data_IF_272641233343
#
_entry.id   IF_272641233343
#
_cell.length_a   1.000
_cell.length_b   1.000
_cell.length_c   1.000
_cell.angle_alpha   90.00
_cell.angle_beta   90.00
_cell.angle_gamma   90.00
#
_symmetry.space_group_name_H-M   'P 1'
#
loop_
_entity.id
_entity.type
_entity.pdbx_description
1 polymer ?
#
# COMPACT_ATOMS: atom_id res chain seq x y z
N UNK A 1 17.82 -17.51 0.47
CA UNK A 1 16.55 -17.48 -0.29
C UNK A 1 15.47 -16.79 0.40
N UNK A 2 14.72 -15.85 -0.57
CA UNK A 2 13.31 -15.05 0.05
C UNK A 2 12.46 -15.91 0.51
N UNK A 3 12.38 -15.49 1.69
CA UNK A 3 11.09 -15.65 2.63
C UNK A 3 10.17 -14.62 2.73
N UNK A 4 8.96 -15.02 3.26
CA UNK A 4 7.80 -14.03 4.06
C UNK A 4 8.43 -12.89 5.12
N UNK A 5 9.21 -13.91 6.24
CA UNK A 5 10.04 -12.92 7.58
C UNK A 5 11.01 -12.36 6.85
N UNK A 6 11.69 -12.46 6.12
CA UNK A 6 12.42 -11.15 5.70
C UNK A 6 12.26 -10.64 4.54
N UNK A 7 11.44 -10.45 4.49
CA UNK A 7 10.40 -9.67 3.26
C UNK A 7 11.21 -8.06 2.90
N UNK A 8 10.64 -7.43 4.75
CA UNK A 8 11.04 -6.07 4.87
C UNK A 8 12.83 -5.73 4.94
N UNK A 9 13.71 -6.81 5.08
CA UNK A 9 14.78 -6.50 5.15
C UNK A 9 15.13 -6.55 3.24
N UNK A 10 15.28 -7.83 2.64
CA UNK A 10 15.34 -8.06 1.93
C UNK A 10 14.78 -7.26 0.23
N UNK A 11 13.63 -6.40 0.82
CA UNK A 11 12.59 -5.78 0.03
C UNK A 11 13.61 -4.47 -0.54
N UNK A 12 13.81 -3.89 -1.97
CA UNK A 12 14.66 -2.34 -2.23
C UNK A 12 13.50 -1.17 -2.44
N UNK A 13 13.53 -0.29 -1.37
CA UNK A 13 12.69 0.83 -1.54
C UNK A 13 12.55 1.45 -3.04
N UNK A 14 13.37 1.21 -3.83
CA UNK A 14 13.68 2.01 -4.80
C UNK A 14 12.78 1.16 -5.97
N UNK A 15 12.72 -0.70 -5.52
CA UNK A 15 12.53 -0.95 -6.75
C UNK A 15 10.81 -0.67 -7.02
N UNK A 16 10.82 -0.18 -8.69
CA UNK A 16 9.22 -0.22 -8.74
C UNK A 16 7.88 -0.90 -8.44
N UNK A 17 8.37 -2.00 -8.33
CA UNK A 17 7.16 -2.97 -7.41
C UNK A 17 6.96 -2.33 -6.29
N UNK A 18 7.89 -2.05 -5.66
CA UNK A 18 7.57 -1.96 -4.31
C UNK A 18 6.79 -0.22 -4.29
N UNK A 19 6.99 0.31 -5.08
CA UNK A 19 5.93 1.50 -5.01
C UNK A 19 4.64 1.11 -5.83
N UNK A 20 4.40 0.75 -6.75
CA UNK A 20 3.45 0.02 -7.50
C UNK A 20 2.63 -0.60 -6.58
N UNK A 21 2.93 -1.21 -5.20
CA UNK A 21 2.26 -1.79 -4.43
C UNK A 21 1.58 -0.82 -3.24
N UNK A 22 1.77 0.59 -3.23
CA UNK A 22 0.68 1.39 -2.33
C UNK A 22 -0.76 1.33 -3.03
N UNK A 23 -0.41 1.24 -4.15
CA UNK A 23 -2.32 1.03 -4.23
C UNK A 23 -2.68 -0.05 -3.63
N UNK A 24 -2.21 -0.93 -3.85
CA UNK A 24 -2.92 -2.59 -3.26
C UNK A 24 -3.40 -1.83 -2.00
N UNK A 25 -2.27 -1.70 -0.87
CA UNK A 25 -2.39 -1.21 0.44
C UNK A 25 -3.46 -0.42 0.65
N UNK A 26 -3.36 1.04 -0.15
CA UNK A 26 -4.84 2.05 -0.08
C UNK A 26 -6.19 1.43 -0.15
N UNK A 27 -5.90 0.42 -1.22
CA UNK A 27 -6.99 -0.24 -1.46
C UNK A 27 -7.93 -1.49 -0.39
N UNK A 28 -6.89 -1.93 0.10
CA UNK A 28 -7.29 -2.71 1.24
C UNK A 28 -7.33 -2.27 2.43
N UNK A 29 -7.34 -1.08 2.90
CA UNK A 29 -7.41 -0.48 4.23
C UNK A 29 -8.72 0.52 3.84
N UNK A 30 -9.31 0.51 2.92
CA UNK A 30 -10.38 1.21 2.16
C UNK A 30 -11.96 0.47 3.23
N UNK A 31 -12.74 1.44 4.10
CA UNK A 31 -13.18 3.24 3.94
C UNK A 31 -11.68 4.05 5.24
N UNK A 32 -11.26 3.22 5.47
CA UNK A 32 -10.58 4.22 6.43
C UNK A 32 -9.36 4.97 5.85
N UNK A 33 -8.73 4.70 5.08
CA UNK A 33 -8.05 5.73 4.11
C UNK A 33 -8.70 7.09 3.51
N UNK A 34 -8.06 8.21 3.50
CA UNK A 34 -9.03 9.11 2.27
C UNK A 34 -9.22 8.45 1.20
N UNK A 35 -10.25 8.85 0.13
CA UNK A 35 -10.44 8.65 -0.72
C UNK A 35 -9.71 8.98 -2.56
N UNK A 36 -8.94 10.35 -1.92
CA UNK A 36 -7.84 11.14 -2.56
C UNK A 36 -6.90 10.46 -2.86
N UNK A 37 -6.37 9.95 -1.21
CA UNK A 37 -5.02 9.15 -1.69
C UNK A 37 -5.11 7.57 -1.76
N UNK A 38 -6.62 7.29 -2.54
CA UNK A 38 -6.62 5.77 -2.70
C UNK A 38 -5.93 6.63 -4.67
N UNK A 39 -6.56 7.25 -5.16
CA UNK A 39 -6.53 7.55 -6.47
C UNK A 39 -5.54 8.30 -6.62
N UNK A 40 -4.51 9.07 -5.91
CA UNK A 40 -3.26 9.01 -5.88
C UNK A 40 -2.21 7.66 -5.92
N UNK A 41 -2.42 7.15 -5.50
CA UNK A 41 -1.51 5.69 -5.17
C UNK A 41 -1.45 5.14 -6.56
N UNK A 42 -2.89 5.17 -7.09
CA UNK A 42 -3.84 4.67 -8.46
C UNK A 42 -3.18 5.15 -9.40
N UNK A 43 -2.77 6.44 -9.92
CA UNK A 43 -2.40 7.12 -10.60
C UNK A 43 -0.55 6.98 -10.67
N UNK A 44 0.03 7.15 -9.51
CA UNK A 44 1.41 6.33 -9.58
C UNK A 44 1.98 5.20 -10.05
N UNK A 45 0.55 4.03 -9.46
CA UNK A 45 0.68 2.71 -9.82
C UNK A 45 0.77 2.83 -10.99
N UNK A 46 -0.10 3.45 -12.04
CA UNK A 46 -0.66 3.68 -13.66
C UNK A 46 0.53 3.67 -14.43
N UNK A 47 1.55 5.10 -13.96
CA UNK A 47 2.45 5.38 -14.23
C UNK A 47 3.81 4.44 -13.88
N UNK A 48 3.68 3.92 -13.05
CA UNK A 48 5.09 3.22 -12.55
C UNK A 48 4.40 1.53 -13.59
N UNK A 49 3.30 1.39 -14.01
CA UNK A 49 2.84 0.09 -14.95
C UNK A 49 3.62 0.52 -16.52
N UNK A 50 3.49 1.42 -16.58
CA UNK A 50 3.69 1.99 -17.69
C UNK A 50 5.17 1.97 -18.05
N UNK A 51 6.04 2.37 -17.05
CA UNK A 51 7.56 2.61 -17.32
C UNK A 51 7.68 1.26 -16.94
N UNK A 52 7.38 0.07 -16.66
CA UNK A 52 7.76 -1.12 -16.40
C UNK A 52 7.33 -2.09 -17.68
N UNK A 53 6.67 -2.05 -18.44
CA UNK A 53 6.04 -2.38 -19.62
C UNK A 53 6.60 -1.82 -20.55
N UNK A 54 6.86 -0.95 -20.49
CA UNK A 54 8.18 0.20 -22.00
C UNK A 54 9.43 -0.40 -21.71
N UNK A 55 10.27 -0.83 -20.32
CA UNK A 55 11.44 -1.45 -20.21
C UNK A 55 11.17 -3.11 -20.08
N UNK A 56 9.81 -3.85 -20.51
CA UNK A 56 9.95 -5.06 -21.12
C UNK A 56 10.56 -5.60 -22.05
N UNK A 57 10.20 -6.73 -22.04
CA UNK A 57 10.77 -7.64 -23.74
C UNK A 57 9.75 -7.12 -24.58
N UNK A 58 8.64 -6.92 -24.00
CA UNK A 58 7.33 -6.87 -25.45
C UNK A 58 7.62 -5.81 -26.24
N UNK A 59 7.50 -5.92 -27.68
CA UNK A 59 6.87 -4.38 -28.38
C UNK A 59 5.33 -4.00 -28.66
N UNK A 60 5.57 -2.71 -27.58
CA UNK A 60 4.29 -2.57 -27.14
C UNK A 60 4.34 -0.95 -28.08
N UNK A 61 4.70 -0.76 -29.42
CA UNK A 61 4.86 0.37 -30.10
C UNK A 61 3.34 0.34 -30.78
N UNK A 62 2.72 -0.61 -31.28
CA UNK A 62 1.59 -1.18 -31.57
C UNK A 62 0.41 -0.34 -30.72
N UNK A 63 0.40 -0.10 -29.69
CA UNK A 63 0.09 0.56 -28.37
C UNK A 63 0.09 1.85 -28.39
N UNK A 64 1.50 2.78 -28.46
CA UNK A 64 1.85 4.08 -28.89
C UNK A 64 2.48 4.27 -27.69
N UNK A 65 3.46 3.23 -27.41
CA UNK A 65 4.51 2.86 -25.87
C UNK A 65 6.16 2.66 -26.53
N UNK A 66 6.91 3.87 -26.79
CA UNK A 66 8.38 3.86 -27.11
C UNK A 66 9.50 2.55 -25.67
N UNK A 67 10.76 1.84 -26.07
CA UNK A 67 10.30 1.09 -25.64
C UNK A 67 11.37 1.42 -24.85
N UNK A 68 11.47 1.13 -23.93
CA UNK A 68 13.41 1.70 -22.87
C UNK A 68 14.30 0.51 -22.70
N UNK A 69 15.20 0.29 -23.71
CA UNK A 69 16.32 -0.42 -23.95
C UNK A 69 17.13 -0.61 -22.98
N UNK A 70 16.56 -0.78 -22.19
CA UNK A 70 17.96 -1.65 -20.81
C UNK A 70 18.64 -2.31 -21.15
N UNK A 71 18.80 -3.22 -21.94
CA UNK A 71 20.41 -3.81 -22.63
C UNK A 71 21.50 -2.92 -22.72
N UNK A 72 21.11 -1.32 -23.04
CA UNK A 72 21.85 -0.22 -23.57
C UNK A 72 22.23 0.35 -22.66
N UNK A 73 23.61 0.58 -22.80
CA UNK A 73 23.60 2.08 -21.46
C UNK A 73 22.71 2.85 -21.14
N UNK A 74 22.30 3.80 -22.20
CA UNK A 74 21.14 4.95 -21.87
C UNK A 74 19.83 4.25 -21.24
N UNK A 75 19.46 3.17 -22.11
CA UNK A 75 18.22 3.10 -21.75
C UNK A 75 18.06 2.57 -20.37
N UNK A 76 19.48 1.84 -19.76
CA UNK A 76 19.58 1.76 -18.56
C UNK A 76 19.21 2.95 -17.63
N UNK A 77 20.10 3.96 -17.90
CA UNK A 77 20.01 5.24 -17.18
C UNK A 77 18.65 5.92 -17.14
N UNK A 78 18.22 5.48 -18.65
CA UNK A 78 16.72 5.97 -18.64
C UNK A 78 15.98 5.78 -17.17
N UNK A 79 16.01 4.25 -17.29
CA UNK A 79 14.91 3.28 -15.85
C UNK A 79 15.11 4.04 -15.34
N UNK A 80 16.57 3.77 -14.51
CA UNK A 80 17.04 4.33 -13.22
C UNK A 80 16.85 5.44 -13.03
N UNK A 81 16.39 6.23 -14.21
CA UNK A 81 15.88 7.57 -13.84
C UNK A 81 14.52 7.62 -13.98
N UNK A 82 13.70 7.08 -14.66
CA UNK A 82 11.54 6.78 -14.19
C UNK A 82 12.21 6.08 -12.91
N UNK A 83 12.73 5.31 -12.24
CA UNK A 83 12.37 4.87 -11.15
C UNK A 83 12.54 5.89 -9.91
N UNK A 84 13.65 6.30 -10.18
CA UNK A 84 14.04 7.70 -9.10
C UNK A 84 12.48 8.53 -8.52
N UNK A 85 12.23 8.48 -10.10
CA UNK A 85 11.03 9.53 -10.01
C UNK A 85 9.80 8.94 -9.58
N UNK A 86 9.60 7.92 -9.55
CA UNK A 86 8.60 7.16 -8.75
C UNK A 86 8.96 7.20 -7.47
N UNK A 87 10.42 6.64 -7.09
CA UNK A 87 10.35 6.40 -5.56
C UNK A 87 9.72 8.17 -4.96
N UNK A 88 10.46 8.93 -5.56
CA UNK A 88 10.32 10.17 -5.13
C UNK A 88 8.77 10.61 -4.99
N UNK A 89 8.31 10.41 -6.01
CA UNK A 89 6.73 10.89 -5.70
C UNK A 89 5.96 9.86 -4.91
N UNK A 90 6.02 8.57 -4.54
CA UNK A 90 6.00 7.55 -3.65
C UNK A 90 5.87 7.72 -2.53
N UNK A 91 7.45 8.28 -2.14
CA UNK A 91 7.94 8.52 -0.83
C UNK A 91 7.01 9.45 0.27
N UNK A 92 6.14 10.70 -0.21
CA UNK A 92 4.98 11.07 0.05
C UNK A 92 3.50 10.34 0.29
N UNK A 93 3.26 9.55 -0.86
CA UNK A 93 2.03 8.81 -0.74
C UNK A 93 2.54 7.42 0.96
N UNK A 94 3.75 7.25 0.63
CA UNK A 94 4.18 6.43 1.52
C UNK A 94 4.14 6.49 3.01
N UNK A 95 4.32 7.83 3.31
CA UNK A 95 4.05 8.93 4.50
C UNK A 95 2.46 8.85 4.58
N UNK A 96 2.08 9.41 3.48
CA UNK A 96 0.30 9.49 4.18
C UNK A 96 -0.34 8.36 4.32
N UNK A 97 0.02 7.00 3.63
CA UNK A 97 -0.63 6.19 4.15
C UNK A 97 0.05 6.01 5.35
N UNK A 98 1.20 5.68 5.85
CA UNK A 98 1.42 4.86 7.00
C UNK A 98 0.64 5.87 8.48
N UNK A 99 0.79 7.56 8.05
CA UNK A 99 0.07 8.30 9.08
C UNK A 99 -1.25 7.93 9.53
N UNK A 100 -2.11 7.48 8.37
CA UNK A 100 -3.31 7.11 7.96
C UNK A 100 -3.57 5.85 8.77
N UNK A 101 -2.87 4.79 8.54
CA UNK A 101 -2.95 3.36 9.16
C UNK A 101 -2.33 3.33 10.45
N UNK A 102 -1.84 4.21 11.08
CA UNK A 102 -1.11 4.51 12.78
C UNK A 102 -2.24 5.17 13.09
N UNK A 103 -3.15 5.92 12.59
CA UNK A 103 -4.18 6.86 13.74
C UNK A 103 -5.58 5.66 13.63
N UNK A 104 -5.59 4.66 12.29
CA UNK A 104 -6.56 3.19 12.54
C UNK A 104 -6.09 2.45 13.72
N UNK A 105 -4.67 2.31 13.59
CA UNK A 105 -4.04 1.51 14.77
C UNK A 105 -4.12 1.65 15.82
N UNK A 106 -4.13 3.04 16.23
CA UNK A 106 -4.22 3.58 17.53
C UNK A 106 -5.28 3.28 18.13
N UNK A 107 -6.41 3.93 17.18
CA UNK A 107 -7.79 4.16 17.45
C UNK A 107 -8.65 2.32 17.81
N UNK A 108 -7.97 0.98 16.95
CA UNK A 108 -8.23 -0.02 17.41
C UNK A 108 -7.96 -0.51 18.74
N UNK A 109 -6.63 -0.04 19.36
CA UNK A 109 -5.73 -0.51 20.64
C UNK A 109 -6.32 -0.29 21.67
N UNK A 110 -7.15 1.37 21.27
CA UNK A 110 -7.62 2.34 22.41
C UNK A 110 -9.04 1.60 23.09
N UNK A 111 -9.29 0.94 21.78
CA UNK A 111 -11.14 -0.01 22.08
C UNK A 111 -11.10 -1.37 22.07
N UNK A 112 -9.63 -1.89 22.62
CA UNK A 112 -9.75 -3.17 23.47
C UNK A 112 -9.54 -3.27 24.19
N UNK A 113 -9.30 -1.60 25.02
CA UNK A 113 -8.94 -1.61 26.73
C UNK A 113 -10.28 -1.15 26.64
N UNK A 114 -11.68 -1.48 26.64
CA UNK A 114 -12.90 -1.94 27.26
C UNK A 114 -12.54 -2.49 28.30
N UNK A 115 -12.49 -2.39 29.44
CA UNK A 115 -13.23 -4.05 30.83
C UNK A 115 -14.34 -4.13 30.38
N UNK A 116 -14.37 -6.00 30.12
CA UNK A 116 -15.95 -5.60 30.66
C UNK A 116 -16.24 -5.72 31.88
N UNK A 117 -16.79 -4.74 32.31
CA UNK A 117 -17.44 -4.06 33.79
C UNK A 117 -18.76 -5.36 33.45
N UNK A 118 -18.58 -6.04 34.20
CA UNK A 118 -19.52 -7.07 34.74
C UNK A 118 -20.67 -6.25 35.11
N UNK A 119 -21.60 -6.14 33.65
CA UNK A 119 -22.87 -5.47 34.12
C UNK A 119 -23.99 -6.87 35.34
N UNK A 120 -24.43 -6.05 36.25
CA UNK A 120 -24.71 -6.33 37.07
C UNK A 120 -26.14 -7.54 36.83
N UNK A 121 -25.79 -8.35 37.78
CA UNK A 121 -27.29 -9.62 37.21
C UNK A 121 -27.80 -9.48 38.90
N UNK A 122 -28.72 -8.60 38.08
CA UNK A 122 -29.65 -8.30 39.28
C UNK A 122 -30.74 -8.88 39.45
N UNK A 123 -30.90 -10.08 40.57
CA UNK A 123 -31.32 -11.08 40.74
C UNK A 123 -32.85 -10.74 40.59
N UNK A 124 -33.10 -11.59 39.05
CA UNK A 124 -34.99 -11.53 39.52
C UNK A 124 -35.69 -12.10 40.29
N UNK A 125 -36.62 -11.14 41.86
CA UNK A 125 -36.72 -11.93 42.52
C UNK A 125 -37.69 -12.83 42.24
N UNK A 126 -37.91 -14.08 42.63
CA UNK A 126 -39.02 -14.97 41.47
C UNK A 126 -40.06 -14.88 42.60
N UNK A 127 -41.10 -14.60 42.67
CA UNK A 127 -42.62 -14.31 42.62
C UNK A 127 -43.46 -15.61 43.06
N UNK A 128 -43.37 -15.76 44.66
CA UNK A 128 -44.30 -17.33 44.64
C UNK A 128 -45.51 -16.89 44.72
N UNK A 129 -45.85 -17.64 43.95
CA UNK A 129 -47.37 -17.08 43.71
C UNK A 129 -47.69 -18.94 44.23
N UNK A 130 -48.69 -19.15 45.34
CA UNK A 130 -49.69 -19.88 45.35
C UNK A 130 -49.98 -21.33 45.45
#
# INVERSE_FOLDING_TARGET
TPTRARQANDEQPGCIHANMDLYKYAMWFQPYIPGNLVVDCFELSVYAREIDMRASPYDLKHLGYSPIAVETIDGRREYASAQRDIAAKADSLRQSLITGLTAVDTAASASTRHPMTNRDATPIAATSAG
#
